data_IF_233091307829
#
_entry.id   IF_233091307829
#
_cell.length_a   1.000
_cell.length_b   1.000
_cell.length_c   1.000
_cell.angle_alpha   90.00
_cell.angle_beta   90.00
_cell.angle_gamma   90.00
#
_symmetry.space_group_name_H-M   'P 1'
#
loop_
_entity.id
_entity.type
_entity.pdbx_description
1 polymer ?
#
# COMPACT_ATOMS: atom_id res chain seq x y z
N UNK A 1 -19.50 22.33 14.68
CA UNK A 1 -18.64 22.47 16.15
C UNK A 1 -16.89 23.37 15.53
N UNK A 2 -16.22 24.52 16.04
CA UNK A 2 -15.13 24.40 16.19
C UNK A 2 -14.70 24.08 17.42
N UNK A 3 -13.73 23.39 17.53
CA UNK A 3 -12.78 22.57 18.71
C UNK A 3 -11.57 23.83 18.58
N UNK A 4 -11.52 24.66 20.16
CA UNK A 4 -10.09 25.20 19.79
C UNK A 4 -9.20 24.50 20.90
N UNK A 5 -8.29 23.90 20.31
CA UNK A 5 -7.40 23.25 21.33
C UNK A 5 -6.61 24.32 22.10
N UNK A 6 -6.80 24.52 23.88
CA UNK A 6 -5.81 24.84 24.53
C UNK A 6 -4.13 24.30 24.73
N UNK A 7 -3.62 24.46 23.66
CA UNK A 7 -2.15 24.40 24.21
C UNK A 7 -1.45 24.29 25.77
N UNK A 8 -1.83 25.48 26.17
CA UNK A 8 -1.34 25.49 27.23
C UNK A 8 -1.81 24.45 28.55
N UNK A 9 -3.04 24.95 28.39
CA UNK A 9 -3.52 23.95 29.27
C UNK A 9 -3.59 22.54 29.53
N UNK A 10 -3.32 22.18 28.18
CA UNK A 10 -2.66 20.68 27.87
C UNK A 10 -1.21 20.57 28.24
N UNK A 11 -0.56 21.59 27.98
CA UNK A 11 1.07 21.39 28.41
C UNK A 11 0.79 21.49 30.32
N UNK A 12 0.03 22.00 30.65
CA UNK A 12 0.30 21.89 32.33
C UNK A 12 -0.46 21.12 33.06
N UNK A 13 -1.13 20.29 32.25
CA UNK A 13 -2.07 18.98 32.51
C UNK A 13 -0.78 17.75 32.39
N UNK A 14 -0.23 17.63 31.18
CA UNK A 14 1.06 16.91 30.98
C UNK A 14 1.64 16.59 32.01
N UNK A 15 2.17 17.89 32.44
CA UNK A 15 3.50 18.54 33.62
C UNK A 15 2.98 18.11 34.96
N UNK A 16 2.03 18.61 35.26
CA UNK A 16 0.82 17.83 36.26
C UNK A 16 0.83 16.03 36.18
N UNK A 17 0.34 15.44 35.88
CA UNK A 17 0.61 13.75 35.17
C UNK A 17 1.34 13.23 35.60
N UNK A 18 3.16 13.88 35.02
CA UNK A 18 4.50 13.18 35.05
C UNK A 18 4.30 14.07 36.82
N UNK A 19 4.52 14.58 37.16
CA UNK A 19 4.92 14.87 38.71
C UNK A 19 4.31 13.99 39.68
N UNK A 20 2.26 13.50 39.32
CA UNK A 20 1.98 12.80 40.08
C UNK A 20 2.59 11.21 39.87
N UNK A 21 2.72 10.63 38.76
CA UNK A 21 3.34 9.15 38.95
C UNK A 21 4.55 9.36 39.16
N UNK A 22 5.51 10.42 39.38
CA UNK A 22 6.38 10.33 40.23
C UNK A 22 7.76 10.09 39.14
N UNK A 23 7.44 10.85 37.54
CA UNK A 23 8.28 10.21 36.55
C UNK A 23 9.17 11.62 36.59
N UNK A 24 10.72 11.34 36.11
CA UNK A 24 11.18 12.59 35.64
C UNK A 24 11.33 12.88 34.22
N UNK A 25 11.18 13.81 33.82
CA UNK A 25 11.81 14.14 32.62
C UNK A 25 12.47 13.39 31.44
N UNK A 26 13.48 12.34 32.18
CA UNK A 26 14.45 11.43 31.54
C UNK A 26 13.56 10.03 31.40
N UNK A 27 12.91 9.65 32.00
CA UNK A 27 11.97 8.46 32.16
C UNK A 27 10.46 8.97 31.43
N UNK A 28 10.32 10.05 31.55
CA UNK A 28 9.16 10.04 30.08
C UNK A 28 9.51 10.31 29.14
N UNK A 29 10.93 10.65 28.69
CA UNK A 29 11.65 10.59 27.19
C UNK A 29 11.46 9.62 27.02
N UNK A 30 11.84 8.39 27.73
CA UNK A 30 12.32 7.13 27.05
C UNK A 30 10.92 5.99 27.40
N UNK A 31 9.80 6.45 27.77
CA UNK A 31 8.62 6.07 27.74
C UNK A 31 7.71 6.50 26.04
N UNK A 32 8.03 7.64 26.09
CA UNK A 32 7.62 8.50 24.99
C UNK A 32 8.29 8.31 23.83
N UNK A 33 9.36 7.25 23.68
CA UNK A 33 9.93 7.01 22.37
C UNK A 33 10.59 8.72 22.00
N UNK A 34 10.72 9.60 22.78
CA UNK A 34 11.33 10.68 22.17
C UNK A 34 12.76 11.40 23.57
N UNK A 35 13.76 12.07 22.85
CA UNK A 35 14.76 12.56 23.63
C UNK A 35 14.22 13.68 24.53
N UNK A 36 15.28 13.68 25.64
CA UNK A 36 14.91 14.58 26.70
C UNK A 36 14.78 15.95 26.66
N UNK A 37 15.44 16.68 25.73
CA UNK A 37 15.78 17.99 25.24
C UNK A 37 13.78 18.35 25.04
N UNK A 38 13.50 17.26 24.00
CA UNK A 38 11.98 17.52 23.36
C UNK A 38 11.01 17.50 24.56
N UNK A 39 11.22 17.09 25.61
CA UNK A 39 10.29 16.86 27.01
C UNK A 39 10.44 18.19 27.06
N UNK A 40 11.74 18.77 27.79
CA UNK A 40 11.91 19.99 27.98
C UNK A 40 11.15 21.12 26.95
N UNK A 41 11.12 21.28 25.86
CA UNK A 41 10.93 21.83 25.15
C UNK A 41 9.17 22.01 24.74
N UNK A 42 8.75 20.67 25.44
CA UNK A 42 7.21 20.27 25.41
C UNK A 42 6.71 21.27 26.39
N UNK A 43 7.63 20.46 27.76
CA UNK A 43 7.03 21.07 29.12
C UNK A 43 6.99 22.65 29.09
N UNK A 44 7.71 23.39 28.53
CA UNK A 44 8.00 25.03 28.14
C UNK A 44 6.64 25.83 27.42
N UNK A 45 5.69 25.18 26.74
CA UNK A 45 4.67 25.61 25.68
C UNK A 45 5.38 25.12 24.38
N UNK A 46 6.71 25.05 24.04
CA UNK A 46 7.09 25.10 22.51
C UNK A 46 6.21 24.64 21.11
N UNK A 47 5.45 25.86 20.94
CA UNK A 47 4.61 25.49 19.90
C UNK A 47 5.28 25.12 18.59
N UNK A 48 6.45 24.89 18.44
CA UNK A 48 7.48 24.86 17.21
C UNK A 48 7.69 23.29 17.07
N UNK A 49 7.37 22.40 18.00
CA UNK A 49 7.42 20.70 18.89
C UNK A 49 6.21 20.55 17.26
N UNK A 50 6.96 18.95 16.84
CA UNK A 50 6.16 18.64 15.83
C UNK A 50 4.75 17.49 16.32
N UNK A 51 3.26 17.63 15.56
CA UNK A 51 2.30 17.15 16.15
C UNK A 51 2.64 15.98 17.16
N UNK A 52 3.60 15.08 16.06
CA UNK A 52 3.42 13.48 16.61
C UNK A 52 4.33 13.54 17.29
N UNK A 53 5.23 13.79 17.87
CA UNK A 53 5.87 13.81 19.79
C UNK A 53 5.17 14.69 20.35
N UNK A 54 4.31 15.70 20.29
CA UNK A 54 3.43 16.12 21.19
C UNK A 54 2.26 14.55 21.53
N UNK A 55 2.03 14.02 20.91
CA UNK A 55 1.05 12.99 20.88
C UNK A 55 1.37 11.92 21.40
N UNK A 56 2.78 11.54 21.17
CA UNK A 56 3.82 10.69 21.91
C UNK A 56 3.67 11.05 23.53
N UNK A 57 4.37 12.06 23.64
CA UNK A 57 4.15 12.69 25.10
C UNK A 57 3.01 12.19 26.00
N UNK A 58 2.05 12.84 25.11
CA UNK A 58 0.23 12.44 25.61
C UNK A 58 -0.29 11.29 26.17
N UNK A 59 0.59 10.74 25.42
CA UNK A 59 0.09 9.47 25.15
C UNK A 59 0.61 8.40 26.44
N UNK A 60 1.89 8.73 26.78
CA UNK A 60 2.83 7.91 27.68
C UNK A 60 2.12 8.58 28.63
N UNK A 61 1.82 9.65 29.19
CA UNK A 61 0.85 10.22 30.47
C UNK A 61 -0.64 9.34 30.28
N UNK A 62 -1.17 8.95 29.43
CA UNK A 62 -2.36 8.75 29.44
C UNK A 62 -3.58 9.58 28.85
N UNK A 63 -3.12 11.02 28.77
CA UNK A 63 -3.61 11.93 28.55
C UNK A 63 -4.15 11.94 27.06
N UNK A 64 -3.71 11.66 26.39
CA UNK A 64 -4.41 11.02 25.18
C UNK A 64 -4.33 9.32 24.97
N UNK A 65 -5.43 9.19 24.12
CA UNK A 65 -5.49 7.71 23.44
C UNK A 65 -4.14 7.67 22.70
N UNK A 66 -2.93 7.17 22.59
CA UNK A 66 -1.94 7.00 21.89
C UNK A 66 -3.10 6.33 20.76
N UNK A 67 -3.12 6.95 19.70
CA UNK A 67 -4.28 6.54 18.23
C UNK A 67 -3.78 4.70 18.36
N UNK A 68 -4.64 4.09 19.21
CA UNK A 68 -4.55 2.89 19.31
C UNK A 68 -5.33 1.87 19.03
N UNK A 69 -6.21 2.61 17.57
CA UNK A 69 -7.26 2.49 16.97
C UNK A 69 -6.42 2.56 15.66
N UNK A 70 -5.09 2.43 15.56
CA UNK A 70 -4.68 1.82 14.14
C UNK A 70 -5.86 0.51 13.73
N UNK A 71 -6.07 0.85 12.87
CA UNK A 71 -6.79 -0.25 12.09
C UNK A 71 -5.88 -2.08 12.02
N UNK A 72 -6.82 -2.89 12.41
CA UNK A 72 -5.89 -3.95 12.05
C UNK A 72 -5.36 -4.29 10.76
N UNK A 73 -6.27 -3.62 10.29
CA UNK A 73 -5.70 -3.40 8.40
C UNK A 73 -4.00 -2.37 8.55
N UNK A 74 -4.15 -1.04 9.00
CA UNK A 74 -3.22 0.48 9.11
C UNK A 74 -2.11 -1.00 10.03
N UNK A 75 -1.94 -1.39 10.85
CA UNK A 75 -1.02 -2.72 11.75
C UNK A 75 -0.47 -3.41 10.73
N UNK A 76 -1.26 -4.51 10.03
CA UNK A 76 -1.19 -5.25 9.07
C UNK A 76 0.01 -4.40 7.84
N UNK A 77 -0.63 -3.22 7.26
CA UNK A 77 0.51 -2.80 6.02
C UNK A 77 1.78 -2.12 6.98
N UNK A 78 1.47 -1.73 7.84
CA UNK A 78 2.89 -1.11 8.82
C UNK A 78 4.13 -2.13 9.05
N UNK A 79 2.99 -3.40 9.30
CA UNK A 79 4.15 -4.17 9.55
C UNK A 79 4.82 -4.77 8.44
N UNK A 80 4.24 -4.77 7.02
CA UNK A 80 4.11 -5.48 6.04
C UNK A 80 5.00 -4.30 5.26
N UNK A 81 4.99 -3.16 5.60
CA UNK A 81 6.66 -2.23 5.05
C UNK A 81 7.59 -2.23 5.77
N UNK A 82 7.54 -2.65 6.96
CA UNK A 82 8.52 -2.38 8.24
C UNK A 82 9.51 -3.56 7.70
N UNK A 83 8.69 -4.56 7.45
CA UNK A 83 9.10 -6.51 6.98
C UNK A 83 9.91 -6.46 5.40
N UNK A 84 9.67 -5.81 4.89
CA UNK A 84 10.07 -5.16 3.80
C UNK A 84 11.72 -4.68 3.41
N UNK A 85 10.94 -3.26 4.73
CA UNK A 85 12.60 -2.56 4.96
C UNK A 85 13.55 -3.45 5.54
N UNK A 86 13.46 -4.41 6.33
CA UNK A 86 14.55 -5.51 6.76
C UNK A 86 15.02 -6.73 5.97
N UNK A 87 14.25 -6.95 4.96
CA UNK A 87 14.68 -7.88 3.57
C UNK A 87 15.65 -6.77 2.58
N UNK A 88 15.55 -5.94 2.41
CA UNK A 88 15.82 -5.13 1.52
C UNK A 88 17.21 -4.08 1.98
N UNK A 89 17.48 -4.04 3.60
CA UNK A 89 18.54 -3.27 4.32
C UNK A 89 19.56 -3.34 3.80
N UNK A 90 20.31 -4.62 3.28
CA UNK A 90 21.94 -5.06 3.14
C UNK A 90 21.85 -5.04 1.57
N UNK A 91 20.71 -4.30 0.75
CA UNK A 91 21.14 -4.47 -0.61
C UNK A 91 21.43 -2.47 -0.66
N UNK A 92 22.20 -2.51 -2.14
CA UNK A 92 22.83 -1.37 -2.04
C UNK A 92 20.98 -0.26 -2.25
N UNK A 93 21.80 0.79 -2.47
CA UNK A 93 20.01 2.17 -2.07
C UNK A 93 19.74 2.04 -3.84
N UNK A 94 20.83 2.00 -5.04
CA UNK A 94 20.02 1.84 -5.95
C UNK A 94 19.70 0.61 -6.68
N UNK A 95 19.70 -0.69 -5.83
CA UNK A 95 19.14 -1.90 -5.97
C UNK A 95 17.45 -1.68 -6.72
N UNK A 96 17.65 -2.65 -7.62
CA UNK A 96 16.02 -2.62 -7.96
C UNK A 96 14.62 -2.87 -7.25
N UNK A 97 14.99 -4.34 -6.06
CA UNK A 97 13.91 -4.75 -5.05
C UNK A 97 13.86 -3.20 -3.86
N UNK A 98 14.43 -2.85 -3.94
CA UNK A 98 14.57 -1.06 -3.30
C UNK A 98 13.49 -0.04 -4.00
N UNK A 99 13.54 -0.14 -5.10
CA UNK A 99 12.71 0.45 -5.55
C UNK A 99 13.30 2.34 -5.60
N UNK A 100 14.49 2.11 -6.40
CA UNK A 100 14.79 3.96 -6.21
C UNK A 100 14.06 5.07 -6.58
N UNK A 101 13.58 4.49 -8.22
CA UNK A 101 12.36 5.30 -8.83
C UNK A 101 11.04 5.48 -8.26
N UNK A 102 10.61 5.01 -6.72
CA UNK A 102 9.47 5.27 -6.17
C UNK A 102 8.51 3.53 -6.40
N UNK A 103 7.23 3.38 -5.86
CA UNK A 103 6.90 1.88 -6.30
C UNK A 103 5.19 2.28 -5.91
N UNK A 104 4.59 1.43 -6.59
CA UNK A 104 3.39 1.26 -6.28
C UNK A 104 2.83 -0.07 -5.14
N UNK A 105 2.03 0.47 -3.50
CA UNK A 105 1.72 -0.31 -2.79
C UNK A 105 0.49 -0.56 -3.06
N UNK A 106 -0.08 -1.68 -2.96
CA UNK A 106 -1.95 -2.23 -2.86
C UNK A 106 -2.21 -2.92 -1.39
N UNK A 107 -3.34 -2.56 -1.03
CA UNK A 107 -3.76 -3.31 -0.09
C UNK A 107 -5.53 -3.55 0.24
N UNK A 108 -5.37 -4.37 0.59
CA UNK A 108 -6.79 -4.46 0.98
C UNK A 108 -7.37 -5.21 2.46
N UNK A 109 -8.61 -4.56 2.73
CA UNK A 109 -9.06 -6.10 4.06
C UNK A 109 -10.39 -6.39 3.41
N UNK A 110 -10.92 -7.64 3.50
CA UNK A 110 -12.19 -8.34 3.42
C UNK A 110 -12.88 -8.32 4.74
N UNK A 111 -13.97 -7.23 4.79
CA UNK A 111 -14.49 -7.12 6.19
C UNK A 111 -15.85 -8.37 5.67
N UNK A 112 -15.90 -8.69 7.34
CA UNK A 112 -17.07 -9.87 7.20
C UNK A 112 -16.90 -10.88 8.37
N UNK A 113 -17.63 -11.72 8.39
CA UNK A 113 -17.11 -13.08 9.21
C UNK A 113 -16.41 -14.22 8.20
N UNK A 114 -15.07 -13.99 8.40
CA UNK A 114 -14.13 -15.33 7.97
C UNK A 114 -13.71 -16.35 8.69
N UNK A 115 -14.34 -17.72 7.87
CA UNK A 115 -14.35 -18.89 9.28
C UNK A 115 -12.47 -19.15 9.36
N UNK A 116 -12.50 -19.90 10.31
CA UNK A 116 -11.52 -20.48 10.86
C UNK A 116 -10.90 -21.59 10.22
N UNK A 117 -9.36 -21.36 9.80
CA UNK A 117 -8.99 -22.17 8.46
C UNK A 117 -7.76 -22.50 8.77
N UNK A 118 -6.96 -23.31 8.69
CA UNK A 118 -5.42 -23.40 9.21
C UNK A 118 -4.64 -22.87 7.67
N UNK A 119 -3.36 -22.69 8.11
CA UNK A 119 -2.51 -21.98 7.18
C UNK A 119 -1.98 -23.13 6.07
N UNK A 120 -2.15 -24.69 6.68
CA UNK A 120 -2.35 -25.16 5.20
C UNK A 120 -3.12 -25.40 4.10
N UNK A 121 -4.30 -25.30 4.80
CA UNK A 121 -5.58 -25.19 4.27
C UNK A 121 -5.87 -23.53 3.32
N UNK A 122 -5.33 -22.81 3.76
CA UNK A 122 -5.42 -21.42 3.33
C UNK A 122 -4.14 -21.40 1.68
N UNK A 123 -2.83 -21.67 1.94
CA UNK A 123 -2.06 -21.98 0.91
C UNK A 123 -3.08 -22.77 -0.08
N UNK A 124 -3.22 -23.73 0.06
CA UNK A 124 -3.34 -24.67 -1.19
C UNK A 124 -4.71 -24.64 -1.33
N UNK A 125 -5.61 -24.23 -0.89
CA UNK A 125 -7.03 -24.37 -0.81
C UNK A 125 -8.16 -22.59 -1.53
N UNK A 126 -7.10 -21.82 -0.99
CA UNK A 126 -7.54 -20.24 -0.90
C UNK A 126 -6.81 -19.55 -1.65
N UNK A 127 -5.84 -19.52 -1.19
CA UNK A 127 -4.44 -18.74 -2.21
C UNK A 127 -4.42 -19.19 -3.73
N UNK A 128 -4.04 -20.56 -3.68
CA UNK A 128 -4.07 -20.77 -5.25
C UNK A 128 -5.29 -20.35 -6.26
N UNK A 129 -6.37 -20.45 -5.31
CA UNK A 129 -7.53 -19.86 -6.23
C UNK A 129 -8.02 -18.47 -6.58
N UNK A 130 -7.36 -17.99 -5.71
CA UNK A 130 -7.61 -16.18 -5.65
C UNK A 130 -6.88 -15.53 -7.06
N UNK A 131 -5.48 -16.43 -7.20
CA UNK A 131 -4.22 -16.12 -8.21
C UNK A 131 -5.10 -15.94 -9.49
N UNK A 132 -5.20 -15.20 -10.33
CA UNK A 132 -5.70 -15.37 -11.64
C UNK A 132 -4.87 -14.36 -12.89
N UNK A 133 -4.37 -15.16 -13.80
CA UNK A 133 -3.44 -14.52 -14.30
C UNK A 133 -4.00 -13.50 -15.63
N UNK A 134 -4.21 -12.49 -15.49
CA UNK A 134 -4.63 -11.73 -16.79
C UNK A 134 -3.60 -11.25 -17.41
N UNK A 135 -2.77 -10.40 -17.17
CA UNK A 135 -1.96 -9.65 -18.19
C UNK A 135 -0.28 -10.11 -17.58
N UNK A 136 -0.33 -11.61 -17.68
CA UNK A 136 0.88 -12.32 -17.68
C UNK A 136 2.04 -11.92 -15.99
N UNK A 137 1.92 -11.16 -15.72
CA UNK A 137 2.33 -11.27 -13.94
C UNK A 137 1.40 -10.87 -12.75
N UNK A 138 0.88 -12.07 -12.21
CA UNK A 138 -0.08 -11.55 -11.62
C UNK A 138 0.10 -11.49 -10.51
N UNK A 139 -0.77 -10.18 -9.92
CA UNK A 139 -0.62 -10.02 -8.26
C UNK A 139 -0.48 -11.29 -7.53
N UNK A 140 0.12 -11.28 -6.18
CA UNK A 140 0.05 -12.38 -5.77
C UNK A 140 0.31 -13.42 -5.65
N UNK A 141 1.51 -13.53 -6.96
CA UNK A 141 1.81 -14.70 -7.62
C UNK A 141 2.38 -15.72 -6.95
N UNK A 142 2.24 -17.23 -6.54
CA UNK A 142 2.61 -18.19 -6.07
C UNK A 142 4.06 -18.98 -6.28
N UNK A 143 5.19 -18.50 -6.86
CA UNK A 143 5.54 -18.87 -7.42
C UNK A 143 6.38 -20.95 -6.59
N UNK A 144 6.57 -21.70 -7.93
CA UNK A 144 7.19 -22.79 -7.12
C UNK A 144 8.09 -23.30 -6.87
N UNK A 145 9.01 -22.43 -7.36
CA UNK A 145 10.49 -22.45 -7.62
C UNK A 145 11.06 -22.56 -6.12
N UNK A 146 11.90 -23.40 -6.02
CA UNK A 146 13.09 -23.21 -4.54
C UNK A 146 13.76 -22.02 -4.59
N UNK A 147 13.54 -21.27 -3.11
CA UNK A 147 14.18 -19.56 -3.03
C UNK A 147 13.04 -18.39 -3.01
N UNK A 148 11.74 -18.87 -3.85
CA UNK A 148 11.01 -18.07 -4.66
C UNK A 148 9.51 -18.40 -4.34
N UNK A 149 9.59 -19.82 -3.50
CA UNK A 149 7.88 -20.02 -2.57
C UNK A 149 7.55 -18.98 -1.74
N UNK A 150 6.36 -19.13 -1.59
CA UNK A 150 5.83 -18.21 -0.63
C UNK A 150 6.14 -18.95 0.57
N UNK A 151 6.62 -18.34 1.94
CA UNK A 151 6.82 -19.09 3.25
C UNK A 151 5.89 -18.15 4.48
N UNK A 152 5.72 -18.77 5.33
CA UNK A 152 5.09 -18.16 6.58
C UNK A 152 6.10 -17.82 7.14
N UNK A 153 5.53 -16.37 8.04
CA UNK A 153 6.21 -15.30 9.25
C UNK A 153 4.98 -14.78 10.35
N UNK A 154 5.28 -15.14 11.13
CA UNK A 154 4.22 -14.67 12.48
C UNK A 154 2.15 -14.92 11.81
N UNK A 155 2.06 -16.26 11.18
CA UNK A 155 1.07 -16.88 11.11
C UNK A 155 0.43 -16.05 9.42
N UNK A 156 1.11 -15.42 8.46
CA UNK A 156 1.04 -14.70 7.33
C UNK A 156 1.87 -15.30 6.11
N UNK A 157 1.25 -15.72 5.47
CA UNK A 157 2.10 -16.21 3.99
C UNK A 157 2.22 -15.01 3.33
N UNK A 158 4.07 -14.77 3.19
CA UNK A 158 4.68 -13.90 2.92
C UNK A 158 5.31 -14.35 1.18
N UNK A 159 5.82 -13.70 0.61
CA UNK A 159 6.79 -14.21 -0.55
C UNK A 159 7.57 -12.52 -1.09
N UNK A 160 8.48 -12.65 -1.43
CA UNK A 160 9.33 -11.56 -1.65
C UNK A 160 10.28 -12.29 -2.87
N UNK A 161 10.09 -11.97 -4.20
CA UNK A 161 10.45 -11.93 -5.40
C UNK A 161 12.16 -11.31 -5.64
N UNK A 162 11.99 -10.22 -5.07
CA UNK A 162 13.04 -9.36 -5.15
C UNK A 162 14.60 -9.61 -4.89
N UNK A 163 14.42 -11.09 -4.00
CA UNK A 163 15.42 -11.38 -3.34
C UNK A 163 16.53 -11.78 -4.89
N UNK A 164 17.78 -10.92 -4.65
CA UNK A 164 19.15 -10.98 -5.57
C UNK A 164 19.80 -12.36 -5.09
N UNK A 165 19.47 -13.07 -3.80
CA UNK A 165 20.46 -14.54 -3.85
C UNK A 165 20.03 -15.36 -4.61
N UNK A 166 18.64 -15.40 -4.56
CA UNK A 166 17.98 -16.82 -5.19
C UNK A 166 17.18 -16.12 -6.44
N UNK A 167 16.18 -14.93 -6.62
CA UNK A 167 15.91 -14.83 -8.08
C UNK A 167 17.06 -13.70 -9.06
N UNK A 168 17.76 -14.80 -10.21
CA UNK A 168 18.63 -14.17 -10.77
C UNK A 168 17.79 -14.33 -12.41
N UNK A 169 16.36 -14.25 -12.43
CA UNK A 169 15.72 -14.77 -14.00
C UNK A 169 15.39 -12.41 -13.88
N UNK A 170 15.04 -12.37 -12.80
CA UNK A 170 14.26 -11.16 -12.89
C UNK A 170 14.73 -10.09 -11.89
N UNK A 171 15.94 -9.02 -12.59
CA UNK A 171 16.73 -8.31 -11.71
C UNK A 171 16.36 -6.98 -12.45
N UNK A 172 14.90 -6.57 -12.55
CA UNK A 172 14.25 -5.31 -12.17
C UNK A 172 13.22 -4.87 -11.43
N UNK A 173 13.17 -3.25 -11.84
CA UNK A 173 12.06 -3.07 -10.45
C UNK A 173 10.62 -4.12 -10.03
N UNK A 174 10.05 -4.26 -11.74
CA UNK A 174 8.82 -4.48 -11.82
C UNK A 174 8.17 -5.69 -11.36
N UNK A 175 9.58 -6.52 -11.43
CA UNK A 175 9.09 -8.41 -10.97
C UNK A 175 9.95 -8.38 -9.55
N UNK A 176 10.29 -7.52 -8.66
CA UNK A 176 10.92 -7.29 -7.66
C UNK A 176 9.88 -7.43 -6.28
N UNK A 177 8.25 -7.82 -6.61
CA UNK A 177 7.00 -8.11 -5.81
C UNK A 177 7.81 -8.84 -4.04
N UNK A 178 7.29 -7.87 -3.60
CA UNK A 178 7.16 -8.30 -1.92
C UNK A 178 5.76 -8.34 -1.83
N UNK A 179 4.96 -9.23 -1.44
CA UNK A 179 3.45 -9.68 -0.62
C UNK A 179 3.46 -10.27 0.47
N UNK A 180 2.23 -10.11 1.31
CA UNK A 180 1.54 -10.86 2.53
C UNK A 180 0.32 -10.91 1.91
N UNK A 181 -0.11 -11.89 2.81
CA UNK A 181 -1.58 -12.12 2.84
C UNK A 181 -2.24 -13.17 3.82
N UNK A 182 -2.55 -12.64 4.98
CA UNK A 182 -3.48 -13.07 5.86
C UNK A 182 -4.83 -14.23 5.78
N UNK A 183 -4.88 -15.04 6.86
CA UNK A 183 -5.92 -15.98 6.77
C UNK A 183 -7.38 -15.14 7.20
N UNK A 184 -7.06 -13.72 8.01
CA UNK A 184 -8.34 -13.18 8.16
C UNK A 184 -8.53 -12.16 7.29
N UNK A 185 -8.37 -12.45 5.89
CA UNK A 185 -8.89 -11.38 3.94
C UNK A 185 -7.62 -10.32 4.32
N UNK A 186 -6.68 -9.89 4.97
CA UNK A 186 -6.09 -8.83 4.80
C UNK A 186 -4.60 -9.34 3.87
N UNK A 187 -4.29 -8.48 3.40
CA UNK A 187 -2.89 -8.29 2.10
C UNK A 187 -2.57 -7.07 1.68
N UNK A 188 -1.36 -7.33 1.49
CA UNK A 188 -0.46 -6.16 0.92
C UNK A 188 0.34 -6.66 -0.35
N UNK A 189 0.88 -6.29 -1.50
CA UNK A 189 1.43 -6.09 -2.45
C UNK A 189 2.39 -4.90 -2.75
N UNK A 190 3.57 -4.95 -2.73
CA UNK A 190 4.58 -3.70 -2.75
C UNK A 190 5.28 -4.50 -4.46
N UNK A 191 5.35 -3.32 -5.62
CA UNK A 191 6.50 -3.50 -6.82
C UNK A 191 6.65 -2.38 -7.13
N UNK A 192 7.79 -2.27 -8.28
CA UNK A 192 8.36 -0.89 -8.99
C UNK A 192 7.09 -0.95 -10.28
N UNK A 193 7.61 0.01 -10.76
CA UNK A 193 6.92 0.30 -12.02
C UNK A 193 7.28 0.01 -12.96
N UNK A 194 6.36 -0.57 -14.09
CA UNK A 194 6.91 -1.46 -14.97
C UNK A 194 7.49 -0.83 -16.32
N UNK A 195 7.53 0.57 -16.16
CA UNK A 195 8.13 1.40 -17.08
C UNK A 195 9.75 1.70 -16.63
N UNK A 196 9.86 1.21 -15.46
CA UNK A 196 11.24 1.59 -14.78
C UNK A 196 11.79 0.40 -15.16
N UNK A 197 11.88 -0.64 -16.17
CA UNK A 197 12.55 -1.63 -16.10
C UNK A 197 13.26 -2.00 -17.24
N UNK A 198 13.68 -1.07 -17.72
CA UNK A 198 13.95 -0.52 -19.08
C UNK A 198 15.01 0.60 -18.93
N UNK A 199 16.20 0.73 -19.21
CA UNK A 199 16.58 1.43 -19.41
C UNK A 199 16.68 3.06 -20.57
N UNK A 200 15.24 2.92 -21.30
CA UNK A 200 14.87 3.69 -22.45
C UNK A 200 12.91 3.70 -22.12
N UNK A 201 12.90 4.77 -21.82
CA UNK A 201 13.05 5.46 -21.19
C UNK A 201 13.62 5.64 -19.93
N UNK A 202 14.29 7.23 -19.54
CA UNK A 202 14.90 6.98 -18.40
C UNK A 202 14.29 6.57 -17.30
N UNK A 203 14.25 5.36 -16.42
CA UNK A 203 13.77 4.86 -14.93
C UNK A 203 13.48 6.29 -14.22
N UNK A 204 11.86 6.08 -13.83
CA UNK A 204 11.09 7.88 -12.91
C UNK A 204 11.44 8.95 -13.82
N UNK A 205 11.15 8.96 -15.09
CA UNK A 205 10.75 9.84 -15.77
C UNK A 205 9.32 9.93 -16.50
N UNK A 206 8.47 9.08 -16.69
CA UNK A 206 7.77 8.45 -17.45
C UNK A 206 6.47 8.09 -16.06
N UNK A 207 5.00 7.97 -16.36
CA UNK A 207 4.28 7.02 -15.83
C UNK A 207 3.32 6.56 -16.92
N UNK A 208 2.87 5.73 -17.34
CA UNK A 208 2.02 4.79 -18.06
C UNK A 208 0.85 5.36 -17.77
N UNK A 209 -0.25 5.79 -18.91
CA UNK A 209 -1.51 5.62 -18.75
C UNK A 209 -2.35 4.28 -18.42
N UNK A 210 -2.02 3.09 -18.91
CA UNK A 210 -2.74 1.79 -18.59
C UNK A 210 -2.45 1.10 -17.89
N UNK A 211 -1.16 1.36 -17.33
CA UNK A 211 -0.49 0.21 -16.56
C UNK A 211 -1.27 -0.12 -14.97
N UNK A 212 -1.61 1.33 -14.76
CA UNK A 212 -2.50 1.94 -13.08
C UNK A 212 -3.79 0.79 -13.43
N UNK A 213 -4.98 0.94 -14.56
CA UNK A 213 -5.77 0.93 -14.75
C UNK A 213 -6.05 -0.57 -14.65
N UNK A 214 -4.84 -1.70 -15.38
CA UNK A 214 -4.50 -3.27 -15.21
C UNK A 214 -4.25 -3.62 -13.45
N UNK A 215 -3.64 -2.97 -13.07
CA UNK A 215 -2.50 -3.27 -11.65
C UNK A 215 -3.63 -3.21 -10.54
N UNK A 216 -4.44 -2.33 -10.70
CA UNK A 216 -5.58 -1.67 -9.55
C UNK A 216 -6.41 -3.00 -9.80
N UNK A 217 -6.84 -2.74 -11.20
CA UNK A 217 -8.30 -4.09 -11.08
C UNK A 217 -7.72 -5.63 -11.03
N UNK A 218 -6.77 -5.96 -11.38
CA UNK A 218 -5.81 -7.17 -11.20
C UNK A 218 -6.08 -8.03 -10.06
N UNK A 219 -5.69 -6.97 -8.71
CA UNK A 219 -5.28 -6.76 -7.16
C UNK A 219 -7.05 -6.92 -6.87
N UNK A 220 -7.62 -5.28 -6.90
CA UNK A 220 -9.00 -5.44 -6.91
C UNK A 220 -10.07 -6.94 -7.07
N UNK A 221 -9.80 -7.50 -8.15
CA UNK A 221 -10.10 -9.04 -8.71
C UNK A 221 -9.73 -9.84 -8.04
N UNK A 222 -8.71 -9.87 -7.06
CA UNK A 222 -7.99 -11.41 -6.48
C UNK A 222 -8.31 -10.81 -5.10
N UNK A 223 -8.59 -9.95 -4.72
CA UNK A 223 -9.49 -9.41 -3.35
C UNK A 223 -10.78 -10.25 -3.60
N UNK A 224 -11.78 -9.83 -4.56
CA UNK A 224 -13.02 -10.48 -4.54
C UNK A 224 -12.89 -12.46 -5.08
N UNK A 225 -11.98 -12.54 -5.31
CA UNK A 225 -11.82 -14.33 -6.04
C UNK A 225 -11.33 -14.65 -4.38
N UNK A 226 -9.88 -14.34 -3.41
CA UNK A 226 -9.94 -14.47 -2.21
C UNK A 226 -11.10 -14.58 -1.32
N UNK A 227 -12.26 -13.24 -1.38
CA UNK A 227 -13.22 -13.33 -0.68
C UNK A 227 -14.40 -14.41 -0.86
N UNK A 228 -14.30 -14.83 -1.99
CA UNK A 228 -14.98 -15.99 -2.83
C UNK A 228 -14.50 -17.26 -2.13
N UNK A 229 -12.88 -17.47 -2.37
CA UNK A 229 -12.72 -18.65 -1.84
C UNK A 229 -13.05 -18.81 -0.02
N UNK A 230 -12.50 -17.78 0.37
CA UNK A 230 -12.91 -18.01 1.74
C UNK A 230 -14.25 -18.35 2.53
N UNK A 231 -15.29 -18.36 1.51
CA UNK A 231 -16.31 -18.34 1.59
C UNK A 231 -17.47 -17.10 2.52
N UNK A 232 -16.85 -15.65 1.87
CA UNK A 232 -17.19 -14.59 2.93
C UNK A 232 -18.47 -14.44 2.44
N UNK A 233 -19.42 -14.02 3.29
CA UNK A 233 -20.97 -13.49 2.71
C UNK A 233 -20.79 -12.37 1.79
N UNK A 234 -21.60 -12.16 0.70
CA UNK A 234 -21.63 -11.42 -0.30
C UNK A 234 -22.11 -10.04 0.09
N UNK A 235 -22.63 -9.79 1.38
CA UNK A 235 -23.14 -8.96 2.04
C UNK A 235 -21.91 -7.81 2.47
N UNK A 236 -20.75 -9.06 2.55
CA UNK A 236 -19.25 -8.46 3.26
C UNK A 236 -18.74 -6.73 1.94
N UNK A 237 -17.75 -6.08 2.36
CA UNK A 237 -16.73 -5.61 1.53
C UNK A 237 -15.54 -5.38 1.46
N UNK A 238 -15.20 -5.00 0.39
CA UNK A 238 -13.81 -5.02 0.28
C UNK A 238 -13.38 -3.89 0.47
N UNK A 239 -12.31 -3.49 1.50
CA UNK A 239 -11.78 -1.76 1.56
C UNK A 239 -10.52 -1.86 0.88
N UNK A 240 -10.21 -1.61 -0.59
CA UNK A 240 -9.31 -1.22 -0.88
C UNK A 240 -8.41 0.11 -1.19
N UNK A 241 -6.83 0.06 -1.02
CA UNK A 241 -6.33 0.99 -1.14
C UNK A 241 -5.36 0.74 -1.86
N UNK A 242 -4.90 1.93 -2.71
CA UNK A 242 -3.24 1.97 -3.25
C UNK A 242 -2.76 3.21 -3.17
N UNK A 243 -1.22 3.04 -2.76
CA UNK A 243 -0.20 4.12 -2.75
C UNK A 243 0.42 4.12 -3.76
N UNK A 244 0.99 5.30 -4.44
CA UNK A 244 1.85 5.46 -5.43
C UNK A 244 2.66 6.28 -4.69
N UNK A 245 4.04 6.33 -4.88
CA UNK A 245 5.16 7.16 -4.73
C UNK A 245 6.65 7.54 -5.41
N UNK A 246 7.01 8.36 -5.76
CA UNK A 246 8.09 8.81 -6.45
C UNK A 246 7.40 8.99 -7.95
N UNK A 247 6.30 9.62 -7.92
CA UNK A 247 5.24 10.43 -9.10
C UNK A 247 6.06 11.57 -9.50
N UNK A 248 7.07 12.57 -8.64
CA UNK A 248 7.28 13.92 -9.18
C UNK A 248 8.20 14.14 -10.46
N UNK A 249 7.76 15.00 -10.92
CA UNK A 249 8.31 14.92 -12.59
C UNK A 249 8.09 14.45 -13.32
N UNK A 250 7.49 12.80 -13.31
CA UNK A 250 7.26 11.85 -14.18
C UNK A 250 6.02 12.42 -15.45
N UNK A 251 5.97 11.99 -16.41
CA UNK A 251 5.17 12.55 -17.53
C UNK A 251 4.75 11.39 -17.65
N UNK A 252 2.99 11.75 -18.13
CA UNK A 252 2.16 10.83 -18.00
C UNK A 252 2.45 10.35 -19.70
N UNK A 253 2.01 9.08 -19.98
CA UNK A 253 2.54 8.92 -21.56
C UNK A 253 1.74 7.38 -21.96
N UNK A 254 1.42 7.12 -22.85
CA UNK A 254 1.18 5.47 -23.75
C UNK A 254 2.48 4.39 -23.72
N UNK A 255 3.58 4.47 -22.92
CA UNK A 255 4.29 3.79 -22.61
C UNK A 255 4.01 2.02 -23.27
N UNK A 256 2.93 1.62 -22.57
CA UNK A 256 2.50 0.28 -22.59
C UNK A 256 1.74 -0.14 -23.68
N UNK A 257 1.22 1.54 -24.29
CA UNK A 257 -0.17 0.68 -25.73
C UNK A 257 0.49 1.90 -26.87
N UNK A 258 2.13 1.95 -27.25
CA UNK A 258 2.35 2.73 -28.50
C UNK A 258 1.91 3.10 -29.34
N UNK A 259 0.86 2.54 -29.67
CA UNK A 259 -0.38 2.59 -31.08
C UNK A 259 -1.74 3.56 -30.49
N UNK A 260 -1.43 3.59 -29.46
CA UNK A 260 -2.68 4.85 -28.77
C UNK A 260 -2.12 6.26 -29.27
N UNK A 261 -3.26 7.08 -29.87
CA UNK A 261 -2.59 8.48 -30.03
C UNK A 261 -1.76 9.08 -29.32
N UNK A 262 -0.72 9.98 -29.31
CA UNK A 262 -0.47 10.74 -28.65
C UNK A 262 -0.95 11.57 -27.87
N UNK A 263 -0.98 12.32 -26.51
CA UNK A 263 -0.98 13.84 -26.11
C UNK A 263 -1.02 14.55 -27.11
N UNK A 264 -1.60 15.50 -26.88
CA UNK A 264 -1.78 17.00 -27.63
C UNK A 264 -0.73 17.65 -26.67
N UNK A 265 -1.09 17.69 -25.57
CA UNK A 265 -0.37 18.16 -24.32
C UNK A 265 0.58 17.41 -23.74
N UNK A 266 1.63 18.19 -23.15
CA UNK A 266 2.55 17.47 -21.97
C UNK A 266 1.94 17.41 -20.15
N UNK A 267 1.86 15.96 -20.03
CA UNK A 267 1.32 16.15 -18.22
C UNK A 267 1.93 15.40 -17.61
N UNK A 268 2.33 16.17 -16.36
CA UNK A 268 3.08 15.83 -15.07
C UNK A 268 3.11 16.25 -14.18
N UNK A 269 3.29 15.21 -13.09
CA UNK A 269 2.84 15.57 -11.82
C UNK A 269 4.46 16.18 -11.17
N UNK A 270 3.19 17.17 -9.98
CA UNK A 270 3.96 17.66 -8.98
C UNK A 270 4.45 17.41 -7.66
N UNK A 271 3.08 15.50 -7.71
CA UNK A 271 3.03 15.56 -6.45
C UNK A 271 3.96 14.17 -6.26
N UNK A 272 4.93 14.03 -5.04
CA UNK A 272 5.12 12.45 -5.24
C UNK A 272 4.38 11.40 -4.87
N UNK A 273 3.70 11.84 -4.00
CA UNK A 273 2.92 10.33 -3.56
C UNK A 273 1.56 10.43 -3.55
N UNK A 274 0.82 9.68 -3.59
CA UNK A 274 -0.54 9.51 -3.54
C UNK A 274 -1.08 8.64 -3.04
N UNK A 275 -2.27 8.65 -1.85
CA UNK A 275 -3.06 7.81 -1.36
C UNK A 275 -4.30 7.46 -1.78
N UNK A 276 -5.12 6.58 -2.58
CA UNK A 276 -6.37 6.66 -3.13
C UNK A 276 -7.00 5.21 -2.32
N UNK A 277 -8.69 5.07 -2.01
CA UNK A 277 -9.08 4.15 -1.89
C UNK A 277 -10.29 4.02 -2.22
N UNK A 278 -10.81 2.81 -2.58
CA UNK A 278 -12.29 2.29 -2.98
C UNK A 278 -13.35 1.21 -2.21
N UNK A 279 -14.19 1.59 -1.90
CA UNK A 279 -14.73 0.26 -1.27
C UNK A 279 -16.17 -0.31 -2.22
N UNK A 280 -15.52 -1.84 -2.09
CA UNK A 280 -16.42 -2.91 -3.60
C UNK A 280 -17.30 -3.80 -2.65
N UNK A 281 -18.02 -4.00 -2.93
CA UNK A 281 -19.28 -5.09 -2.77
C UNK A 281 -18.09 -6.64 -3.19
N UNK A 282 -18.36 -7.42 -2.33
CA UNK A 282 -17.72 -9.05 -2.63
C UNK A 282 -18.98 -9.41 -3.56
N UNK A 283 -18.36 -10.61 -4.21
CA UNK A 283 -19.06 -10.62 -5.45
C UNK A 283 -19.13 -10.00 -6.54
N UNK A 284 -19.37 -8.47 -6.44
CA UNK A 284 -19.81 -7.44 -7.56
C UNK A 284 -18.69 -6.91 -8.19
N UNK A 285 -17.38 -7.11 -8.19
CA UNK A 285 -15.79 -6.12 -8.19
C UNK A 285 -16.26 -6.71 -9.69
N UNK A 286 -16.10 -7.83 -10.30
CA UNK A 286 -16.03 -7.91 -12.06
C UNK A 286 -17.29 -7.24 -12.75
N UNK A 287 -18.50 -7.19 -12.04
CA UNK A 287 -19.30 -6.69 -12.28
C UNK A 287 -19.67 -4.71 -12.98
N UNK A 288 -19.44 -4.43 -11.66
CA UNK A 288 -18.62 -3.04 -11.17
C UNK A 288 -16.85 -2.41 -11.93
N UNK A 289 -16.50 -3.27 -12.05
CA UNK A 289 -14.79 -2.99 -12.45
C UNK A 289 -14.57 -1.97 -12.90
N UNK A 290 -14.98 -1.48 -14.12
CA UNK A 290 -14.66 -0.08 -14.40
C UNK A 290 -15.29 1.27 -13.98
N UNK A 291 -16.03 1.36 -13.11
CA UNK A 291 -16.68 2.29 -12.07
C UNK A 291 -15.98 2.29 -10.90
N UNK A 292 -15.74 1.34 -10.36
CA UNK A 292 -14.67 1.17 -9.12
C UNK A 292 -13.40 1.94 -9.14
N UNK A 293 -12.66 1.27 -10.74
CA UNK A 293 -11.28 2.17 -10.96
C UNK A 293 -11.39 3.10 -11.59
N UNK A 294 -12.36 3.60 -12.21
CA UNK A 294 -12.84 5.08 -12.44
C UNK A 294 -12.21 5.76 -11.24
N UNK A 295 -13.17 5.59 -10.17
CA UNK A 295 -13.33 5.75 -8.82
C UNK A 295 -12.09 6.23 -8.53
N UNK A 296 -11.34 5.60 -8.21
CA UNK A 296 -10.35 5.21 -7.70
C UNK A 296 -9.14 5.80 -8.33
N UNK A 297 -8.72 5.66 -9.60
CA UNK A 297 -7.76 6.45 -10.58
C UNK A 297 -7.94 7.67 -10.57
N UNK A 298 -9.08 8.11 -11.05
CA UNK A 298 -9.00 9.62 -11.57
C UNK A 298 -8.66 10.81 -10.25
N UNK A 299 -8.55 10.51 -9.05
CA UNK A 299 -7.52 11.45 -7.95
C UNK A 299 -6.23 11.52 -8.78
N UNK A 300 -5.20 10.61 -8.80
CA UNK A 300 -4.59 10.12 -9.24
C UNK A 300 -3.93 10.77 -10.41
N UNK A 301 -4.98 10.87 -11.68
CA UNK A 301 -4.05 10.91 -12.88
C UNK A 301 -4.70 12.73 -13.04
N UNK A 302 -5.29 13.17 -12.43
CA UNK A 302 -5.40 14.81 -11.76
C UNK A 302 -4.53 15.34 -11.44
N UNK A 303 -3.41 15.06 -10.83
CA UNK A 303 -1.73 15.00 -10.31
C UNK A 303 -0.87 15.76 -11.42
N UNK A 304 -1.78 15.17 -12.62
CA UNK A 304 -1.23 15.05 -13.99
C UNK A 304 -1.45 16.14 -14.83
N UNK A 305 -1.17 17.56 -14.38
CA UNK A 305 -1.68 18.66 -14.73
C UNK A 305 -3.13 18.77 -15.09
N UNK A 306 -4.00 18.00 -14.51
CA UNK A 306 -5.86 18.23 -14.71
C UNK A 306 -5.97 16.81 -15.39
N UNK A 307 -5.30 15.85 -15.44
CA UNK A 307 -5.09 15.31 -16.74
C UNK A 307 -6.94 13.92 -16.60
N UNK A 308 -8.30 14.15 -17.25
CA UNK A 308 -9.37 13.40 -17.31
C UNK A 308 -8.91 12.51 -17.32
N UNK A 309 -9.00 10.78 -16.89
CA UNK A 309 -9.32 9.62 -16.91
C UNK A 309 -11.33 9.52 -17.97
N UNK A 310 -10.37 8.97 -18.68
CA UNK A 310 -12.09 9.20 -19.90
C UNK A 310 -12.27 7.76 -19.14
N UNK A 311 -13.96 7.91 -19.20
CA UNK A 311 -14.87 6.78 -18.73
C UNK A 311 -14.58 4.94 -19.80
N UNK A 312 -14.78 5.93 -21.20
CA UNK A 312 -14.73 5.25 -22.05
C UNK A 312 -13.02 3.99 -22.07
N UNK A 313 -11.78 4.49 -21.75
CA UNK A 313 -10.97 4.14 -21.62
C UNK A 313 -10.68 3.38 -20.34
N UNK A 314 -11.49 3.45 -19.65
CA UNK A 314 -11.08 2.51 -18.28
C UNK A 314 -12.26 1.25 -18.93
N UNK A 315 -13.59 1.81 -19.20
CA UNK A 315 -14.40 -0.01 -19.97
C UNK A 315 -13.52 -0.67 -20.69
N UNK A 316 -12.71 -0.12 -21.46
CA UNK A 316 -12.16 -0.38 -22.75
C UNK A 316 -11.13 -1.37 -22.40
N UNK A 317 -10.17 -1.03 -21.33
CA UNK A 317 -9.05 -1.48 -20.70
C UNK A 317 -9.37 -3.11 -19.75
N UNK A 318 -10.70 -2.55 -18.75
CA UNK A 318 -10.88 -3.41 -17.90
C UNK A 318 -11.35 -4.55 -18.50
N UNK A 319 -12.32 -4.50 -20.15
CA UNK A 319 -13.00 -5.53 -20.58
C UNK A 319 -11.65 -6.44 -21.60
N UNK A 320 -10.54 -5.69 -22.00
CA UNK A 320 -9.66 -6.20 -22.62
C UNK A 320 -8.91 -7.14 -21.61
N UNK A 321 -8.30 -6.67 -20.18
CA UNK A 321 -7.42 -7.73 -19.05
C UNK A 321 -8.34 -8.78 -19.10
N UNK A 322 -10.22 -8.58 -18.33
CA UNK A 322 -10.47 -9.78 -18.46
C UNK A 322 -10.80 -10.47 -19.13
N UNK A 323 -10.85 -10.22 -20.39
CA UNK A 323 -11.16 -10.99 -22.32
C UNK A 323 -9.89 -12.12 -22.21
N UNK A 324 -8.40 -11.44 -22.22
CA UNK A 324 -7.33 -12.08 -21.77
C UNK A 324 -7.07 -13.29 -20.96
N UNK A 325 -8.15 -13.26 -19.63
CA UNK A 325 -7.83 -14.70 -18.93
C UNK A 325 -8.20 -15.67 -19.14
N UNK A 326 -9.03 -15.63 -20.42
CA UNK A 326 -9.90 -16.76 -21.07
C UNK A 326 -9.18 -17.67 -22.21
N UNK A 327 -7.53 -16.58 -21.97
CA UNK A 327 -6.87 -17.37 -23.67
C UNK A 327 -5.90 -18.04 -23.07
N UNK A 328 -5.79 -17.96 -21.44
CA UNK A 328 -4.67 -18.71 -20.78
C UNK A 328 -5.51 -20.18 -19.91
#
# INVERSE_FOLDING_TARGET
MSYVLNWDALVDEAVRRRKTEGLTQVQLAALAGVSAPTIISFEKGDKGLSLSKAIDILAALGLTEKNSSQTAQENFVSDAFERWLKLVEALPQDHPSRFPHGFVAYDYEIEGKIPSITLSEFRTNILEKAVAPFSGWPPFWLPTRDGLRPYVVDDVVECWIGDPATNRAFTDAAHADFWRVSREGRAYLQRGFQEDSEDLPKPGTIFDLTLPIWRASEVLLHADALASALKVDSSAAINFHVKYTGLSSRQLTNWAKPDRLPFFDTHRSRTNDVALSVRASVGKVRENIASLILELLQPLYEKFDFFRLSESLVQEETRQLISNARKL
#
